data_IF_734990689420
#
_entry.id   IF_734990689420
#
_cell.length_a   1.000
_cell.length_b   1.000
_cell.length_c   1.000
_cell.angle_alpha   90.00
_cell.angle_beta   90.00
_cell.angle_gamma   90.00
#
_symmetry.space_group_name_H-M   'P 1'
#
loop_
_entity.id
_entity.type
_entity.pdbx_description
1 polymer ?
#
# COMPACT_ATOMS: atom_id res chain seq x y z
N UNK A 1 -5.50 5.74 0.00
CA UNK A 1 -5.05 5.59 -1.38
C UNK A 1 -3.66 5.30 -1.29
N UNK A 2 -2.20 5.74 -1.05
CA UNK A 2 -0.61 6.16 -0.56
C UNK A 2 -0.71 4.87 0.04
N UNK A 3 -0.99 4.43 1.23
CA UNK A 3 -1.26 2.75 1.72
C UNK A 3 -1.31 1.97 1.07
N UNK A 4 -2.26 1.58 0.02
CA UNK A 4 -2.49 0.81 -0.87
C UNK A 4 -1.43 0.52 -2.27
N UNK A 5 -1.20 1.70 -2.50
CA UNK A 5 -0.03 2.36 -3.68
C UNK A 5 1.72 1.72 -2.97
N UNK A 6 1.57 2.21 -2.12
CA UNK A 6 2.64 1.67 -1.45
C UNK A 6 3.16 0.04 -1.09
N UNK A 7 1.92 -0.43 -0.56
CA UNK A 7 1.92 -1.93 -0.58
C UNK A 7 1.88 -2.86 -1.78
N UNK A 8 1.78 -2.29 -2.59
CA UNK A 8 2.06 -3.09 -4.02
C UNK A 8 3.60 -2.82 -4.64
N UNK A 9 3.57 -1.48 -4.63
CA UNK A 9 4.56 -1.13 -5.63
C UNK A 9 6.17 -1.44 -5.25
N UNK A 10 6.12 -1.60 -3.92
CA UNK A 10 7.64 -2.62 -3.70
C UNK A 10 7.70 -4.03 -4.24
N UNK A 11 6.52 -5.01 -3.90
CA UNK A 11 6.44 -6.37 -4.49
C UNK A 11 6.38 -6.33 -5.85
N UNK A 12 5.29 -5.14 -6.96
CA UNK A 12 5.76 -5.22 -8.56
C UNK A 12 7.04 -5.02 -8.63
N UNK A 13 7.98 -3.98 -8.30
CA UNK A 13 9.38 -3.85 -8.51
C UNK A 13 9.90 -5.11 -8.27
N UNK A 14 10.19 -5.69 -7.12
CA UNK A 14 10.75 -7.05 -6.60
C UNK A 14 10.07 -7.72 -8.17
N UNK A 15 8.91 -7.97 -8.33
CA UNK A 15 9.28 -9.35 -9.58
C UNK A 15 10.15 -8.57 -10.80
N UNK A 16 9.99 -7.59 -10.85
CA UNK A 16 10.51 -6.91 -12.38
C UNK A 16 11.79 -6.79 -11.99
N UNK A 17 12.79 -7.57 -11.30
CA UNK A 17 14.76 -7.63 -11.36
C UNK A 17 15.10 -6.74 -10.18
N UNK A 18 13.84 -5.64 -9.50
CA UNK A 18 14.65 -4.76 -8.21
C UNK A 18 14.79 -6.02 -7.12
N UNK A 19 16.25 -5.42 -6.79
CA UNK A 19 16.73 -6.32 -5.19
C UNK A 19 16.29 -5.92 -4.36
N UNK A 20 15.22 -5.93 -3.33
CA UNK A 20 14.64 -5.77 -1.86
C UNK A 20 15.35 -6.48 -0.74
N UNK A 21 15.54 -6.05 0.20
CA UNK A 21 15.87 -6.96 1.50
C UNK A 21 14.39 -7.81 1.56
N UNK A 22 13.59 -7.04 2.09
CA UNK A 22 12.17 -8.02 1.98
C UNK A 22 11.03 -6.94 1.30
N UNK A 23 10.79 -7.21 0.13
CA UNK A 23 9.82 -6.65 -0.55
C UNK A 23 8.33 -6.25 0.29
N UNK A 24 7.97 -7.23 0.66
CA UNK A 24 6.54 -7.73 0.84
C UNK A 24 6.01 -6.81 2.34
N UNK A 25 4.64 -5.39 1.93
CA UNK A 25 4.76 -4.91 2.93
C UNK A 25 4.52 -4.40 4.13
N UNK A 26 3.93 -6.33 4.80
CA UNK A 26 4.02 -6.29 6.31
C UNK A 26 5.32 -6.96 7.07
N UNK A 27 6.14 -7.15 6.23
CA UNK A 27 7.41 -7.55 6.43
C UNK A 27 9.02 -6.22 6.39
N UNK A 28 8.34 -5.45 5.22
CA UNK A 28 9.24 -4.17 5.01
C UNK A 28 9.82 -3.50 6.35
N UNK A 29 8.71 -3.21 7.12
CA UNK A 29 9.13 -2.73 8.73
C UNK A 29 10.40 -3.21 9.50
N UNK A 30 10.87 -4.56 9.57
CA UNK A 30 11.97 -5.08 10.03
C UNK A 30 13.19 -5.19 9.61
N UNK A 31 13.00 -4.62 8.21
CA UNK A 31 14.66 -4.53 7.43
C UNK A 31 15.07 -3.26 8.52
N UNK A 32 14.52 -2.09 9.08
CA UNK A 32 15.24 -1.72 10.26
C UNK A 32 16.62 -2.30 11.45
N UNK A 33 16.35 -3.46 11.86
CA UNK A 33 17.02 -4.21 12.29
C UNK A 33 18.02 -5.05 11.37
N UNK A 34 18.01 -4.77 9.86
CA UNK A 34 19.25 -5.65 9.16
C UNK A 34 20.61 -4.79 9.14
N UNK A 35 21.61 -5.65 9.22
CA UNK A 35 23.24 -5.46 9.46
C UNK A 35 23.21 -3.97 8.38
N UNK A 36 22.43 -4.02 7.01
CA UNK A 36 22.53 -2.80 6.58
C UNK A 36 21.41 -2.14 6.87
N UNK A 37 20.87 -1.82 7.70
CA UNK A 37 19.62 -0.82 7.56
C UNK A 37 18.16 -0.70 6.42
N UNK A 38 17.90 0.66 6.13
CA UNK A 38 16.90 0.24 5.38
C UNK A 38 17.03 1.44 4.62
N UNK A 39 17.91 0.50 3.26
CA UNK A 39 17.57 0.77 2.14
C UNK A 39 17.23 1.35 1.43
N UNK A 40 17.03 2.60 0.63
CA UNK A 40 15.86 2.67 -0.16
C UNK A 40 15.94 2.42 -1.51
N UNK A 41 15.21 1.38 -1.81
CA UNK A 41 15.36 0.49 -3.26
C UNK A 41 16.29 -0.39 -3.49
N UNK A 42 17.23 -0.89 -2.43
CA UNK A 42 18.36 -1.93 -2.07
C UNK A 42 19.73 -1.13 -2.38
N UNK A 43 19.25 0.29 -2.44
CA UNK A 43 20.88 1.16 -2.68
C UNK A 43 21.36 1.60 -1.50
N UNK A 44 22.61 1.52 -0.81
CA UNK A 44 22.76 1.90 0.40
C UNK A 44 23.30 3.73 0.14
N UNK A 45 23.08 4.26 -0.65
CA UNK A 45 23.51 5.69 -1.28
C UNK A 45 21.93 6.49 -1.02
N UNK A 46 20.81 5.71 -1.15
CA UNK A 46 19.43 6.56 -1.43
C UNK A 46 18.38 7.17 -0.28
N UNK A 47 18.87 6.37 0.96
CA UNK A 47 18.63 7.63 2.37
C UNK A 47 18.69 6.24 3.95
N UNK A 48 19.35 6.75 4.42
CA UNK A 48 19.75 6.18 5.66
C UNK A 48 19.01 6.47 6.84
N UNK A 49 17.75 5.95 6.47
CA UNK A 49 16.58 6.84 7.59
C UNK A 49 16.95 6.31 9.18
N UNK A 50 16.70 7.56 10.30
CA UNK A 50 16.00 7.38 11.25
C UNK A 50 14.89 7.61 12.12
N UNK A 51 14.56 9.07 11.41
CA UNK A 51 13.49 9.04 11.87
C UNK A 51 12.28 10.16 11.06
N UNK A 52 11.21 9.98 10.68
CA UNK A 52 10.03 10.62 10.49
C UNK A 52 9.56 11.93 11.07
N UNK A 53 10.34 13.31 10.84
CA UNK A 53 9.42 14.51 11.86
C UNK A 53 8.33 14.62 11.20
N UNK A 54 7.13 14.73 12.06
CA UNK A 54 6.06 15.12 11.73
C UNK A 54 5.78 16.57 11.60
N UNK A 55 5.37 16.96 10.09
CA UNK A 55 5.13 17.76 9.59
C UNK A 55 3.63 18.59 10.12
N UNK A 56 3.92 18.23 11.46
CA UNK A 56 2.33 18.98 12.60
C UNK A 56 2.33 20.74 11.66
N UNK A 57 0.80 20.96 11.24
CA UNK A 57 0.45 22.02 10.97
C UNK A 57 -0.40 21.86 12.42
N UNK A 58 -0.54 23.15 12.99
CA UNK A 58 -1.59 23.09 14.11
C UNK A 58 -2.91 23.96 13.58
N UNK A 59 -4.21 23.04 13.18
CA UNK A 59 -5.46 23.58 12.73
C UNK A 59 -5.58 22.68 11.53
N UNK A 60 -7.02 22.07 11.49
CA UNK A 60 -7.44 21.56 10.88
C UNK A 60 -8.01 22.22 9.09
N UNK A 61 -6.73 22.45 8.43
CA UNK A 61 -6.50 23.15 7.02
C UNK A 61 -8.26 22.42 6.20
N UNK A 62 -8.51 23.58 5.56
CA UNK A 62 -9.78 23.13 4.75
C UNK A 62 -9.15 21.82 3.66
N UNK A 63 -10.07 20.67 4.00
CA UNK A 63 -10.31 19.83 2.75
C UNK A 63 -9.44 19.75 1.18
N UNK A 64 -9.52 20.94 0.78
CA UNK A 64 -9.20 21.00 0.00
C UNK A 64 -8.07 22.83 -0.37
N UNK A 65 -7.35 22.87 0.50
CA UNK A 65 -6.60 24.20 0.50
C UNK A 65 -6.11 24.99 -0.67
N UNK A 66 -5.80 24.29 -1.77
CA UNK A 66 -6.04 24.66 -3.08
C UNK A 66 -4.42 25.24 -3.18
N UNK A 67 -4.22 26.57 -4.25
CA UNK A 67 -2.62 27.18 -4.21
C UNK A 67 -1.58 25.99 -4.99
N UNK A 68 -1.08 25.86 -3.53
CA UNK A 68 0.45 25.20 -3.80
C UNK A 68 0.34 23.51 -3.96
N UNK A 69 -1.22 23.41 -3.49
CA UNK A 69 -1.51 22.16 -3.67
C UNK A 69 -2.15 21.37 -4.93
N UNK A 70 -2.74 22.35 -5.36
CA UNK A 70 -3.57 22.22 -7.04
C UNK A 70 -2.04 23.32 -7.85
N UNK A 71 -0.97 22.55 -8.07
CA UNK A 71 -0.09 23.84 -9.27
C UNK A 71 -0.95 23.27 -10.81
N UNK A 72 -1.62 22.54 -10.96
CA UNK A 72 -1.94 22.28 -12.26
C UNK A 72 -3.44 22.66 -12.42
N UNK A 73 -4.06 23.98 -11.38
CA UNK A 73 -5.42 24.51 -11.58
C UNK A 73 -6.64 23.49 -11.49
N UNK A 74 -7.02 22.36 -11.72
CA UNK A 74 -7.80 21.40 -12.08
C UNK A 74 -8.85 21.73 -10.95
N UNK A 75 -8.90 22.34 -10.04
CA UNK A 75 -9.81 23.39 -9.19
C UNK A 75 -10.81 24.17 -9.80
N UNK A 76 -9.84 24.70 -10.74
CA UNK A 76 -10.56 26.46 -10.91
C UNK A 76 -12.19 26.34 -11.65
N UNK A 77 -12.21 25.12 -12.65
CA UNK A 77 -13.71 24.92 -12.94
C UNK A 77 -14.85 24.10 -12.13
N UNK A 78 -15.94 25.00 -11.65
CA UNK A 78 -16.49 24.67 -10.81
C UNK A 78 -17.09 23.39 -10.46
N UNK A 79 -17.44 23.02 -12.18
CA UNK A 79 -18.16 21.60 -12.65
C UNK A 79 -17.20 20.54 -12.54
N UNK A 80 -15.95 20.97 -12.94
CA UNK A 80 -14.94 19.94 -13.18
C UNK A 80 -14.55 19.56 -11.52
N UNK A 81 -14.11 20.46 -10.53
CA UNK A 81 -13.66 19.93 -9.24
C UNK A 81 -14.91 19.77 -8.65
N UNK A 82 -16.28 19.70 -8.76
CA UNK A 82 -17.49 18.72 -8.30
C UNK A 82 -17.30 17.56 -8.65
N UNK A 83 -17.38 16.83 -9.83
CA UNK A 83 -16.81 15.42 -10.55
C UNK A 83 -14.96 15.18 -9.41
N UNK A 84 -14.33 15.91 -9.92
CA UNK A 84 -13.44 15.46 -9.21
C UNK A 84 -13.18 15.07 -7.62
N UNK A 85 -14.19 15.34 -6.68
CA UNK A 85 -14.27 14.99 -5.61
C UNK A 85 -15.16 14.31 -5.52
N UNK A 86 -15.74 13.95 -6.17
CA UNK A 86 -16.84 12.37 -6.60
C UNK A 86 -15.87 11.51 -6.72
N UNK A 87 -14.63 11.85 -7.42
CA UNK A 87 -13.82 10.71 -7.95
C UNK A 87 -12.91 10.39 -6.76
N UNK A 88 -12.39 11.49 -6.06
CA UNK A 88 -11.53 11.15 -5.15
C UNK A 88 -12.34 10.55 -3.96
N UNK A 89 -13.31 10.58 -3.84
CA UNK A 89 -14.38 10.15 -2.42
C UNK A 89 -14.39 8.58 -3.11
N UNK A 90 -15.20 8.30 -4.28
CA UNK A 90 -15.04 6.62 -4.66
C UNK A 90 -13.47 6.25 -4.81
N UNK A 91 -12.13 6.39 -5.01
CA UNK A 91 -11.13 6.31 -5.24
C UNK A 91 -10.15 5.94 -3.56
N UNK A 92 -11.05 6.95 -2.02
CA UNK A 92 -10.65 6.13 -0.91
C UNK A 92 -11.52 5.73 -0.27
N UNK A 93 -12.55 5.11 -1.06
CA UNK A 93 -13.47 4.30 -0.39
C UNK A 93 -13.23 2.60 -0.80
N UNK A 94 -12.97 2.67 -1.97
CA UNK A 94 -12.27 1.87 -2.91
C UNK A 94 -11.27 1.42 -1.93
N UNK A 95 -10.09 2.66 -2.03
CA UNK A 95 -8.76 2.09 -1.47
C UNK A 95 -9.00 1.35 0.48
N UNK A 96 -10.16 1.77 0.84
CA UNK A 96 -10.06 1.36 1.98
C UNK A 96 -10.15 0.07 2.07
N UNK A 97 -11.05 -0.25 1.18
CA UNK A 97 -11.91 -1.71 0.87
C UNK A 97 -10.34 -3.00 0.91
N UNK A 98 -9.81 -2.61 -0.03
CA UNK A 98 -8.16 -3.14 -0.67
C UNK A 98 -7.54 -2.54 0.74
N UNK A 99 -7.33 -2.15 1.33
CA UNK A 99 -6.86 -2.18 2.32
C UNK A 99 -7.02 -3.14 3.54
N UNK A 100 -8.02 -2.81 3.51
CA UNK A 100 -8.54 -3.97 4.58
C UNK A 100 -8.25 -5.79 4.36
N UNK A 101 -8.37 -5.77 2.95
CA UNK A 101 -8.47 -7.03 2.35
C UNK A 101 -6.74 -7.39 2.08
N UNK A 102 -6.10 -6.36 2.17
CA UNK A 102 -4.59 -6.61 2.10
C UNK A 102 -4.06 -7.22 3.62
N UNK A 103 -4.91 -6.35 4.49
CA UNK A 103 -4.71 -6.81 6.30
C UNK A 103 -5.31 -8.29 6.17
N UNK A 104 -6.03 -8.92 5.55
CA UNK A 104 -6.97 -9.70 6.14
C UNK A 104 -6.47 -11.10 5.37
N UNK A 105 -5.58 -11.01 3.80
CA UNK A 105 -5.07 -11.90 3.20
C UNK A 105 -3.12 -12.15 3.32
N UNK A 106 -2.93 -10.84 4.26
CA UNK A 106 -1.57 -11.47 4.99
C UNK A 106 -1.53 -11.95 5.80
N UNK A 107 -3.21 -12.07 7.07
CA UNK A 107 -3.48 -12.80 7.90
C UNK A 107 -3.04 -14.47 7.67
N UNK A 108 -4.20 -14.61 6.78
CA UNK A 108 -4.68 -15.49 6.28
C UNK A 108 -3.66 -16.90 5.85
N UNK A 109 -3.03 -15.63 4.24
CA UNK A 109 -1.88 -16.51 3.62
C UNK A 109 -0.74 -16.40 3.73
N UNK A 110 -0.14 -14.92 4.51
CA UNK A 110 0.97 -14.96 5.11
C UNK A 110 1.84 -14.57 3.91
N UNK A 111 1.78 -14.66 2.77
CA UNK A 111 2.22 -13.78 1.36
C UNK A 111 1.42 -12.68 1.10
N UNK A 112 1.98 -11.79 0.10
CA UNK A 112 1.74 -10.23 -0.43
C UNK A 112 1.02 -10.66 -1.30
N UNK A 113 0.01 -9.04 -0.81
CA UNK A 113 -0.78 -9.00 -2.30
C UNK A 113 -0.51 -9.60 -3.59
N UNK A 114 1.08 -9.35 -4.35
CA UNK A 114 1.03 -9.26 -5.62
C UNK A 114 0.82 -10.93 -5.50
N UNK A 115 2.18 -11.52 -4.71
CA UNK A 115 2.17 -12.99 -5.11
C UNK A 115 0.54 -14.10 -4.54
N UNK A 116 -0.43 -13.22 -3.81
CA UNK A 116 -1.83 -14.13 -3.68
C UNK A 116 -2.45 -14.38 -5.34
N UNK A 117 -2.42 -12.89 -5.80
CA UNK A 117 -2.54 -12.70 -7.10
C UNK A 117 -1.87 -13.63 -8.50
N UNK A 118 -0.74 -13.88 -8.10
CA UNK A 118 0.04 -14.63 -8.88
C UNK A 118 -0.42 -16.13 -8.92
N UNK A 119 -1.17 -16.58 -7.62
CA UNK A 119 -0.73 -18.28 -7.30
C UNK A 119 -3.01 -18.34 -7.24
N UNK A 120 -3.32 -16.86 -7.52
CA UNK A 120 -4.79 -17.27 -7.90
C UNK A 120 -5.01 -17.53 -9.25
N UNK A 121 -4.18 -16.56 -10.56
CA UNK A 121 -4.07 -16.61 -11.15
C UNK A 121 -3.91 -17.92 -12.03
N UNK A 122 -2.46 -18.80 -11.39
CA UNK A 122 -1.80 -20.17 -11.47
C UNK A 122 -3.73 -21.09 -11.81
N UNK A 123 -3.86 -21.04 -10.52
CA UNK A 123 -5.27 -22.17 -10.73
C UNK A 123 -6.59 -21.36 -10.01
N UNK A 124 -7.87 -20.33 -10.18
CA UNK A 124 -8.42 -19.91 -10.02
C UNK A 124 -9.42 -20.74 -9.23
N UNK A 125 -9.84 -22.05 -9.73
CA UNK A 125 -10.85 -23.18 -9.21
C UNK A 125 -10.33 -23.53 -7.53
N UNK A 126 -8.93 -23.49 -7.42
CA UNK A 126 -8.21 -24.18 -6.38
C UNK A 126 -7.73 -22.89 -5.46
N UNK A 127 -7.41 -22.52 -5.80
CA UNK A 127 -6.13 -21.39 -5.04
C UNK A 127 -6.97 -20.11 -4.62
N UNK A 128 -7.71 -19.80 -3.87
CA UNK A 128 -9.12 -19.00 -4.10
C UNK A 128 -9.39 -18.79 -2.23
N UNK A 129 -9.78 -18.12 -1.44
CA UNK A 129 -10.11 -17.89 -0.22
C UNK A 129 -10.75 -19.36 0.84
N UNK A 130 -11.34 -20.23 -0.02
CA UNK A 130 -12.03 -21.31 0.20
C UNK A 130 -11.01 -22.67 1.10
N UNK A 131 -9.75 -22.54 0.16
CA UNK A 131 -8.36 -23.18 0.23
C UNK A 131 -8.13 -22.92 1.73
N UNK A 132 -8.21 -21.72 2.34
CA UNK A 132 -7.32 -21.57 3.56
C UNK A 132 -9.20 -21.62 5.04
N UNK A 133 -9.99 -22.17 4.74
CA UNK A 133 -11.27 -22.38 5.30
C UNK A 133 -10.98 -22.84 6.41
N UNK A 134 -10.23 -23.82 6.08
CA UNK A 134 -10.44 -25.12 7.46
C UNK A 134 -9.33 -24.58 8.42
N UNK A 135 -8.21 -23.38 8.07
CA UNK A 135 -6.93 -23.03 9.11
C UNK A 135 -7.15 -23.11 9.97
N UNK A 136 -8.48 -22.34 10.63
CA UNK A 136 -8.69 -21.63 12.19
C UNK A 136 -10.03 -22.35 12.92
N UNK A 137 -9.59 -23.38 12.49
CA UNK A 137 -10.78 -24.08 13.32
C UNK A 137 -10.26 -24.70 14.62
N UNK A 138 -10.83 -24.48 15.84
CA UNK A 138 -10.01 -24.81 16.89
C UNK A 138 -9.70 -26.37 16.65
N UNK A 139 -8.63 -26.48 17.29
CA UNK A 139 -8.05 -28.15 17.56
C UNK A 139 -8.72 -28.52 19.18
N UNK A 140 -8.97 -29.57 19.27
CA UNK A 140 -8.97 -30.07 20.82
C UNK A 140 -7.89 -30.73 21.06
#
# INVERSE_FOLDING_TARGET
MLGVLGGIFAELLSCNGVKFGKAVWFKAGVQIFSEGRLDYLGNPSLIDAQHLGLLGHTGDPPIYPGGSLDPLSLTDDPKAFTELKVKEINKWEVCHVLQSGFFVQAMVTGKGPSENLADHLADPANNNAWAYATNFVPRK
#
